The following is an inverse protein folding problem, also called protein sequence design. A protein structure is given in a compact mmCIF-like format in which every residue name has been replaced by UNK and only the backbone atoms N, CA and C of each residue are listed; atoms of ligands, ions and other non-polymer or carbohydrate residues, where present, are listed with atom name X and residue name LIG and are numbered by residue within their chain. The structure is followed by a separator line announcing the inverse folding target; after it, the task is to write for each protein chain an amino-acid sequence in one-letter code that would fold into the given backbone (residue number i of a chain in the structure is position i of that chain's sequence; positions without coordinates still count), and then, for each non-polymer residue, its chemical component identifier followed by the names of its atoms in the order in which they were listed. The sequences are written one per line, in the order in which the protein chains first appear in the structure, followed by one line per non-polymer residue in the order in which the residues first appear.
data_IF_369762715945
#
_entry.id   IF_369762715945
#
_cell.length_a   1.000
_cell.length_b   1.000
_cell.length_c   1.000
_cell.angle_alpha   90.00
_cell.angle_beta   90.00
_cell.angle_gamma   90.00
#
_symmetry.space_group_name_H-M   'P 1'
#
loop_
_entity.id
_entity.type
_entity.pdbx_description
1 polymer ?
#
# COMPACT_ATOMS: atom_id res chain seq x y z
N UNK A 1 -10.76 -21.88 -7.76
CA UNK A 1 -10.92 -20.77 -8.48
C UNK A 1 -9.67 -20.08 -8.22
N UNK A 2 -8.31 -20.11 -9.20
CA UNK A 2 -7.19 -19.00 -9.21
C UNK A 2 -8.30 -17.92 -10.01
N UNK A 3 -7.77 -16.53 -9.20
CA UNK A 3 -8.44 -15.49 -9.94
C UNK A 3 -7.37 -15.57 -11.03
N UNK A 4 -7.89 -15.04 -11.87
CA UNK A 4 -6.66 -15.03 -13.16
C UNK A 4 -5.72 -13.85 -12.86
N UNK A 5 -4.59 -14.01 -13.45
CA UNK A 5 -3.90 -12.65 -13.72
C UNK A 5 -4.43 -11.85 -14.64
N UNK A 6 -4.35 -10.36 -14.04
CA UNK A 6 -5.14 -9.19 -14.60
C UNK A 6 -3.86 -8.40 -15.13
N UNK A 7 -3.52 -8.32 -16.25
CA UNK A 7 -2.34 -7.78 -17.08
C UNK A 7 -3.24 -6.37 -17.34
N UNK A 8 -2.13 -5.13 -16.73
CA UNK A 8 -2.62 -3.50 -16.75
C UNK A 8 -3.05 -3.36 -18.40
N UNK A 9 -2.64 -3.64 -19.38
CA UNK A 9 -3.33 -3.60 -21.08
C UNK A 9 -4.56 -3.67 -20.32
N UNK A 10 -5.58 -4.65 -20.30
CA UNK A 10 -6.70 -4.81 -20.12
C UNK A 10 -7.62 -4.13 -18.88
N UNK A 11 -7.23 -3.50 -17.87
CA UNK A 11 -7.80 -3.56 -16.80
C UNK A 11 -7.16 -2.03 -15.93
N UNK A 12 -6.14 -1.68 -16.32
CA UNK A 12 -5.18 -0.89 -15.66
C UNK A 12 -5.82 0.57 -16.32
N UNK A 13 -5.84 1.79 -15.39
CA UNK A 13 -6.91 3.12 -15.72
C UNK A 13 -5.69 3.74 -16.62
N UNK A 14 -5.74 3.75 -17.94
CA UNK A 14 -5.14 3.26 -18.94
C UNK A 14 -5.37 5.16 -19.37
N UNK A 15 -6.18 5.89 -19.40
CA UNK A 15 -6.78 6.95 -19.47
C UNK A 15 -6.46 7.94 -18.68
N UNK A 16 -5.19 7.63 -17.60
CA UNK A 16 -4.56 8.81 -16.81
C UNK A 16 -3.63 8.72 -17.39
N UNK A 17 -3.35 9.61 -18.46
CA UNK A 17 -2.05 9.57 -19.11
C UNK A 17 -1.47 10.87 -18.66
N UNK A 18 -1.84 11.57 -17.69
CA UNK A 18 -1.35 12.78 -16.92
C UNK A 18 -2.21 12.71 -15.62
N UNK A 19 -1.01 12.78 -14.64
CA UNK A 19 -1.43 13.16 -13.31
C UNK A 19 -1.66 14.27 -12.96
N UNK A 20 -2.41 14.68 -12.50
CA UNK A 20 -2.92 15.75 -11.34
C UNK A 20 -2.61 15.29 -9.99
N UNK A 21 -1.11 15.56 -9.18
CA UNK A 21 -1.27 15.40 -7.54
C UNK A 21 -2.19 16.10 -7.10
N UNK A 22 -2.71 17.22 -7.45
CA UNK A 22 -4.20 17.45 -6.34
C UNK A 22 -5.23 17.14 -6.19
N UNK A 23 -5.82 16.45 -7.55
CA UNK A 23 -6.57 15.47 -7.76
C UNK A 23 -6.77 14.89 -7.15
N UNK A 24 -7.75 14.17 -6.43
CA UNK A 24 -8.08 13.01 -5.51
C UNK A 24 -8.78 11.73 -5.81
N UNK A 25 -9.13 12.03 -6.99
CA UNK A 25 -9.62 10.73 -7.86
C UNK A 25 -7.98 9.88 -8.73
N UNK A 26 -7.04 10.89 -8.82
CA UNK A 26 -6.02 10.66 -9.69
C UNK A 26 -4.76 10.00 -8.83
N UNK A 27 -5.02 10.62 -7.69
CA UNK A 27 -4.07 9.98 -6.21
C UNK A 27 -4.23 8.71 -5.76
N UNK A 28 -5.82 8.30 -5.74
CA UNK A 28 -6.54 7.23 -5.03
C UNK A 28 -6.67 5.55 -6.62
N UNK A 29 -5.90 6.49 -8.03
CA UNK A 29 -5.64 5.68 -9.02
C UNK A 29 -4.83 4.84 -9.03
N UNK A 30 -3.80 5.88 -8.91
CA UNK A 30 -2.10 5.56 -9.02
C UNK A 30 -2.01 4.87 -7.73
N UNK A 31 -2.33 5.23 -6.35
CA UNK A 31 -2.07 4.11 -5.12
C UNK A 31 -2.93 3.02 -5.20
N UNK A 32 -3.90 2.59 -6.02
CA UNK A 32 -4.76 1.66 -6.09
C UNK A 32 -3.63 0.36 -7.56
N UNK A 33 -3.39 1.15 -8.00
CA UNK A 33 -2.42 0.34 -9.48
C UNK A 33 -1.31 0.48 -8.86
N UNK A 34 -0.46 0.69 -8.15
CA UNK A 34 0.45 0.59 -7.07
C UNK A 34 0.19 -1.07 -6.15
N UNK A 35 -0.50 -0.99 -5.68
CA UNK A 35 -1.38 -1.88 -4.68
C UNK A 35 -1.31 -2.91 -5.51
N UNK A 36 -2.06 -2.70 -6.63
CA UNK A 36 -2.55 -3.91 -7.93
C UNK A 36 -1.43 -4.59 -8.19
N UNK A 37 -0.08 -3.85 -8.71
CA UNK A 37 1.24 -4.12 -9.29
C UNK A 37 2.04 -4.73 -8.49
N UNK A 38 1.61 -4.56 -6.68
CA UNK A 38 2.52 -5.23 -5.72
C UNK A 38 1.82 -7.00 -5.83
N UNK A 39 0.65 -6.90 -6.29
CA UNK A 39 0.05 -8.10 -5.64
C UNK A 39 0.35 -9.23 -6.61
N UNK A 40 0.53 -8.23 -8.42
CA UNK A 40 0.96 -8.94 -9.61
C UNK A 40 2.39 -9.44 -9.50
N UNK A 41 2.97 -8.68 -8.68
CA UNK A 41 4.38 -9.19 -8.58
C UNK A 41 4.63 -10.46 -7.61
N UNK A 42 3.93 -10.27 -6.27
CA UNK A 42 3.82 -11.43 -5.43
C UNK A 42 3.40 -12.83 -6.39
N UNK A 43 2.52 -12.85 -7.19
CA UNK A 43 2.29 -13.72 -8.31
C UNK A 43 3.19 -14.15 -9.17
N UNK A 44 3.91 -12.98 -9.90
CA UNK A 44 5.08 -13.21 -10.65
C UNK A 44 5.83 -14.15 -10.30
N UNK A 45 6.24 -13.80 -8.73
CA UNK A 45 7.28 -14.42 -7.95
C UNK A 45 6.91 -15.90 -7.89
N UNK A 46 5.45 -16.31 -7.37
CA UNK A 46 4.87 -17.59 -7.59
C UNK A 46 5.01 -18.31 -8.70
N UNK A 47 4.66 -17.48 -10.21
CA UNK A 47 5.55 -18.00 -11.25
C UNK A 47 6.47 -18.36 -11.69
N UNK A 48 7.89 -17.55 -11.30
CA UNK A 48 9.32 -17.32 -11.19
C UNK A 48 9.51 -19.00 -10.20
N UNK A 49 8.67 -19.08 -9.16
CA UNK A 49 9.19 -20.23 -8.38
C UNK A 49 9.04 -21.74 -8.72
N UNK A 50 7.98 -21.57 -9.75
CA UNK A 50 7.50 -22.98 -10.93
C UNK A 50 8.06 -23.21 -12.13
N UNK A 51 9.02 -22.09 -12.75
CA UNK A 51 9.97 -22.02 -13.62
C UNK A 51 9.18 -21.29 -14.91
N UNK A 52 8.41 -20.65 -14.55
CA UNK A 52 7.84 -19.89 -15.47
C UNK A 52 7.90 -18.36 -15.40
N UNK A 53 8.56 -17.68 -16.60
CA UNK A 53 8.97 -16.31 -17.12
C UNK A 53 8.03 -15.18 -17.32
N UNK A 54 6.55 -15.36 -16.93
CA UNK A 54 5.89 -14.07 -17.69
C UNK A 54 5.32 -13.09 -16.75
N UNK A 55 6.16 -12.47 -16.55
CA UNK A 55 6.16 -10.61 -15.72
C UNK A 55 4.99 -9.72 -16.14
N UNK A 56 3.86 -9.02 -15.03
CA UNK A 56 2.78 -8.46 -15.39
C UNK A 56 2.94 -7.18 -14.82
N UNK A 57 3.27 -7.58 -13.49
CA UNK A 57 3.33 -6.73 -12.13
C UNK A 57 4.15 -5.46 -12.82
N UNK A 58 5.18 -5.13 -13.58
CA UNK A 58 6.03 -4.29 -13.59
C UNK A 58 5.22 -2.91 -14.31
N UNK A 59 3.99 -3.16 -15.32
CA UNK A 59 3.26 -2.75 -15.98
C UNK A 59 2.40 -1.06 -15.63
N UNK A 60 1.85 -1.67 -14.01
CA UNK A 60 0.85 -1.00 -12.92
C UNK A 60 2.32 -0.23 -12.31
N UNK A 61 2.95 0.16 -12.33
CA UNK A 61 3.83 1.40 -11.71
C UNK A 61 4.52 1.55 -12.62
N UNK A 62 5.14 1.36 -13.92
CA UNK A 62 5.85 2.02 -14.91
C UNK A 62 4.86 2.66 -15.79
N UNK A 63 3.75 2.18 -16.02
CA UNK A 63 2.67 2.96 -16.66
C UNK A 63 2.92 5.22 -15.98
N UNK A 64 2.82 5.05 -14.58
CA UNK A 64 2.86 5.95 -13.91
C UNK A 64 4.02 6.65 -13.74
N UNK A 65 5.09 6.14 -14.23
CA UNK A 65 6.30 6.96 -14.03
C UNK A 65 6.71 6.90 -12.85
N UNK A 66 7.10 5.11 -12.25
CA UNK A 66 7.25 4.89 -10.78
C UNK A 66 8.35 3.69 -10.83
N UNK A 67 9.37 3.48 -10.37
CA UNK A 67 10.31 2.54 -10.45
C UNK A 67 10.20 1.49 -8.96
N UNK A 68 10.12 0.22 -8.92
CA UNK A 68 10.61 -0.46 -7.84
C UNK A 68 11.74 -0.69 -7.38
N UNK A 69 11.66 0.28 -6.45
CA UNK A 69 13.22 0.42 -5.61
C UNK A 69 13.62 -0.77 -4.17
N UNK A 70 12.42 -1.10 -3.47
CA UNK A 70 12.52 -2.39 -2.69
C UNK A 70 11.31 -3.16 -2.64
N UNK A 71 11.23 -5.13 -2.18
CA UNK A 71 10.24 -4.95 -2.00
C UNK A 71 10.54 -5.33 -0.62
N UNK A 72 9.51 -5.48 0.08
CA UNK A 72 9.24 -5.97 1.82
C UNK A 72 8.47 -7.23 1.63
N UNK A 73 9.63 -8.13 2.22
CA UNK A 73 9.57 -9.55 2.03
C UNK A 73 9.29 -9.93 4.06
N UNK A 74 8.32 -10.93 3.80
CA UNK A 74 7.95 -11.72 4.94
C UNK A 74 8.95 -12.40 5.33
N UNK A 75 9.57 -12.63 6.75
CA UNK A 75 11.05 -13.41 7.26
C UNK A 75 10.16 -15.30 7.17
N UNK A 76 9.14 -15.37 7.56
CA UNK A 76 8.73 -16.75 7.87
C UNK A 76 8.29 -17.54 6.43
N UNK A 77 7.76 -16.68 5.34
CA UNK A 77 6.78 -17.24 4.52
C UNK A 77 7.38 -16.80 2.80
N UNK A 78 8.83 -16.19 3.07
CA UNK A 78 9.21 -15.32 1.82
C UNK A 78 8.23 -14.41 0.70
N UNK A 79 6.98 -14.34 1.37
CA UNK A 79 5.89 -13.48 0.71
C UNK A 79 5.94 -11.95 0.51
N UNK A 80 6.17 -11.61 -0.29
CA UNK A 80 6.09 -10.16 -0.61
C UNK A 80 4.51 -9.41 0.17
N UNK A 81 5.13 -8.73 1.09
CA UNK A 81 3.67 -8.34 1.54
C UNK A 81 3.82 -6.40 1.80
N UNK A 82 4.82 -5.73 1.27
CA UNK A 82 5.01 -4.12 0.77
C UNK A 82 6.07 -4.38 -0.43
N UNK A 83 6.04 -3.01 -1.01
CA UNK A 83 6.91 -2.69 -1.60
C UNK A 83 7.59 -0.96 -1.65
N UNK A 84 7.89 -0.48 -2.35
CA UNK A 84 8.56 1.03 -2.15
C UNK A 84 9.23 1.48 -3.39
N UNK A 85 8.07 2.25 -3.90
CA UNK A 85 8.37 2.79 -5.19
C UNK A 85 9.06 4.11 -5.09
N UNK A 86 9.33 4.08 -6.13
CA UNK A 86 9.99 6.06 -6.47
C UNK A 86 9.67 6.40 -7.55
N UNK A 87 8.66 7.83 -7.50
CA UNK A 87 8.45 8.68 -8.48
C UNK A 87 9.58 9.08 -8.95
N UNK A 88 9.79 9.01 -10.81
CA UNK A 88 11.05 9.61 -11.49
C UNK A 88 10.96 10.60 -12.51
N UNK A 89 10.04 11.34 -12.47
CA UNK A 89 9.82 12.55 -12.75
C UNK A 89 9.18 13.31 -11.81
N UNK A 90 9.97 13.95 -11.21
CA UNK A 90 9.95 14.80 -9.89
C UNK A 90 9.29 16.26 -11.10
N UNK A 91 8.37 16.81 -10.83
CA UNK A 91 8.26 18.12 -11.40
C UNK A 91 7.84 19.47 -10.54
N UNK A 92 8.52 20.73 -10.28
CA UNK A 92 8.55 21.69 -9.30
C UNK A 92 7.08 22.22 -9.84
N UNK A 93 6.12 22.59 -10.57
CA UNK A 93 5.03 22.69 -11.40
C UNK A 93 4.16 21.24 -10.53
N UNK A 94 4.21 20.16 -10.20
CA UNK A 94 3.27 19.35 -10.36
C UNK A 94 4.15 18.21 -8.94
N UNK A 95 3.67 19.17 -7.54
CA UNK A 95 4.50 18.22 -6.85
C UNK A 95 3.75 17.02 -6.56
N UNK A 96 4.08 15.66 -6.78
CA UNK A 96 3.75 14.15 -6.20
C UNK A 96 4.89 14.14 -5.30
N UNK A 97 4.48 12.58 -4.88
CA UNK A 97 5.24 12.33 -4.04
C UNK A 97 6.58 11.45 -4.28
N UNK A 98 7.87 12.07 -3.62
CA UNK A 98 8.87 11.02 -3.92
C UNK A 98 9.04 9.58 -3.84
N UNK A 99 8.63 9.00 -2.74
CA UNK A 99 8.42 7.55 -2.65
C UNK A 99 6.59 7.10 -2.17
N UNK A 100 6.32 6.33 -2.46
CA UNK A 100 4.98 5.39 -2.00
C UNK A 100 5.60 4.49 -1.57
N UNK A 101 5.32 4.09 -0.68
CA UNK A 101 5.55 2.94 -0.07
C UNK A 101 3.84 2.00 -0.03
N UNK A 102 3.91 1.27 -0.57
CA UNK A 102 2.51 0.65 -0.59
C UNK A 102 2.87 -0.79 0.10
N UNK A 103 1.47 -0.81 0.66
CA UNK A 103 1.34 -2.71 1.44
C UNK A 103 -0.07 -3.30 0.79
N UNK A 104 0.66 -4.99 1.07
CA UNK A 104 -0.39 -5.63 0.44
C UNK A 104 -1.02 -6.66 1.54
N UNK A 105 -2.23 -6.56 1.55
CA UNK A 105 -2.82 -7.94 2.86
C UNK A 105 -2.84 -9.56 2.45
N UNK A 106 -1.76 -9.52 2.42
CA UNK A 106 -1.76 -11.58 2.24
C UNK A 106 -2.65 -11.90 3.03
N UNK A 107 -3.49 -12.74 2.24
CA UNK A 107 -4.36 -13.52 3.96
C UNK A 107 -4.18 -14.17 4.80
N UNK A 108 -4.78 -13.20 6.02
CA UNK A 108 -4.94 -14.64 7.04
C UNK A 108 -5.64 -15.53 6.42
N UNK A 109 -5.18 -16.73 7.21
CA UNK A 109 -6.58 -17.83 6.00
C UNK A 109 -8.13 -17.05 6.50
N UNK A 110 -8.65 -17.50 5.58
CA UNK A 110 -10.22 -16.94 5.28
C UNK A 110 -11.11 -17.30 6.32
N UNK A 111 -10.88 -17.93 7.22
CA UNK A 111 -11.47 -18.73 8.05
C UNK A 111 -12.24 -17.73 9.32
N UNK A 112 -11.46 -17.24 9.94
CA UNK A 112 -11.31 -16.35 11.22
C UNK A 112 -11.89 -14.94 10.88
N UNK A 113 -12.06 -14.36 9.26
CA UNK A 113 -12.22 -13.04 8.92
C UNK A 113 -13.82 -12.86 8.62
N UNK A 114 -14.40 -13.31 8.57
CA UNK A 114 -15.89 -13.27 8.33
C UNK A 114 -16.83 -13.03 8.96
N UNK A 115 -16.49 -12.97 10.72
CA UNK A 115 -17.46 -12.88 11.77
C UNK A 115 -17.58 -11.90 12.59
N UNK A 116 -16.10 -11.02 12.87
CA UNK A 116 -16.24 -9.85 13.21
C UNK A 116 -15.40 -8.50 12.79
N UNK A 117 -15.59 -8.26 11.30
CA UNK A 117 -14.34 -7.10 11.04
C UNK A 117 -15.24 -5.83 11.70
N UNK A 118 -16.12 -5.90 11.97
CA UNK A 118 -16.65 -4.49 12.97
C UNK A 118 -16.11 -4.50 13.93
N UNK A 119 -16.55 -4.94 15.38
CA UNK A 119 -15.73 -4.92 15.90
C UNK A 119 -14.41 -4.69 16.77
N UNK A 120 -13.70 -5.50 15.39
CA UNK A 120 -11.85 -6.33 16.00
C UNK A 120 -11.13 -5.08 15.62
N UNK A 121 -11.36 -4.30 14.74
CA UNK A 121 -10.64 -2.74 14.12
C UNK A 121 -9.28 -2.71 15.02
N UNK A 122 -9.52 -1.93 15.98
CA UNK A 122 -9.06 -1.54 17.17
C UNK A 122 -8.38 -2.94 18.20
N UNK A 123 -8.59 -4.56 18.21
CA UNK A 123 -7.59 -5.40 18.54
C UNK A 123 -7.14 -5.97 17.22
N UNK A 124 -7.40 -5.41 16.12
CA UNK A 124 -6.32 -5.70 15.16
C UNK A 124 -5.11 -4.88 15.31
N UNK A 125 -5.15 -3.44 15.10
CA UNK A 125 -4.34 -2.37 15.36
C UNK A 125 -3.17 -2.52 16.63
N UNK A 126 -3.41 -3.35 17.55
CA UNK A 126 -3.28 -3.39 18.82
C UNK A 126 -2.20 -4.57 18.73
N UNK A 127 -2.79 -6.08 18.36
CA UNK A 127 -2.34 -7.15 17.81
C UNK A 127 -1.29 -6.78 16.86
N UNK A 128 -1.19 -5.80 15.73
CA UNK A 128 -0.52 -5.21 14.77
C UNK A 128 0.63 -4.99 15.29
N UNK A 129 1.05 -4.30 16.05
CA UNK A 129 2.25 -3.85 16.80
C UNK A 129 3.28 -4.73 17.23
N UNK A 130 2.57 -6.16 17.14
CA UNK A 130 3.55 -7.57 17.56
C UNK A 130 4.03 -8.28 16.28
N UNK A 131 3.51 -8.00 15.24
CA UNK A 131 3.53 -8.27 13.67
C UNK A 131 4.73 -8.42 13.52
N UNK A 132 5.85 -8.88 13.11
CA UNK A 132 7.17 -8.91 12.31
C UNK A 132 7.19 -8.12 10.75
N UNK A 133 6.19 -8.20 10.41
CA UNK A 133 5.55 -7.59 9.07
C UNK A 133 5.84 -5.99 9.46
N UNK A 134 5.10 -5.94 10.83
CA UNK A 134 5.04 -4.26 10.98
C UNK A 134 6.06 -3.02 11.53
N UNK A 135 6.89 -4.04 12.05
CA UNK A 135 7.95 -3.95 12.56
C UNK A 135 9.02 -3.50 11.43
N UNK A 136 8.85 -4.29 10.63
CA UNK A 136 9.54 -4.39 9.25
C UNK A 136 9.41 -3.08 8.35
N UNK A 137 8.00 -2.96 7.75
CA UNK A 137 7.69 -1.76 7.68
C UNK A 137 7.83 -0.39 8.33
N UNK A 138 7.73 -0.59 9.67
CA UNK A 138 8.00 0.95 9.87
C UNK A 138 9.75 1.05 9.94
N UNK A 139 10.95 -0.01 10.09
CA UNK A 139 11.95 0.25 9.66
C UNK A 139 11.85 0.90 7.97
N UNK A 140 11.48 0.51 7.31
CA UNK A 140 11.68 1.23 5.72
C UNK A 140 10.56 2.27 5.48
N UNK A 141 9.83 3.07 6.67
CA UNK A 141 8.89 3.82 6.62
C UNK A 141 9.87 5.18 7.02
N UNK A 142 10.63 4.65 8.23
CA UNK A 142 11.60 5.69 8.54
C UNK A 142 12.66 6.06 7.91
N UNK A 143 13.45 4.81 7.02
CA UNK A 143 14.22 4.95 6.33
C UNK A 143 13.84 6.17 5.20
N UNK A 144 12.70 5.88 4.56
CA UNK A 144 12.63 6.78 3.77
C UNK A 144 12.49 8.48 4.03
N UNK A 145 11.48 8.25 4.81
CA UNK A 145 11.30 9.63 6.09
C UNK A 145 12.49 10.69 6.14
N UNK A 146 13.34 9.58 6.35
CA UNK A 146 14.92 10.54 7.16
C UNK A 146 15.41 10.84 6.08
N UNK A 147 15.39 10.24 4.53
CA UNK A 147 16.18 10.56 3.06
C UNK A 147 15.04 11.94 2.74
N UNK A 148 14.08 11.47 2.81
CA UNK A 148 13.04 12.46 1.97
C UNK A 148 12.11 13.43 2.35
N UNK A 149 11.99 13.32 3.26
CA UNK A 149 11.38 13.93 4.74
C UNK A 149 9.56 13.58 4.31
N UNK A 150 9.04 13.69 5.43
CA UNK A 150 7.55 12.65 5.39
C UNK A 150 6.71 13.40 4.21
N UNK A 151 6.21 14.78 4.00
CA UNK A 151 5.72 14.96 2.83
C UNK A 151 5.89 14.72 1.69
N UNK A 152 7.21 14.21 1.34
CA UNK A 152 7.54 13.37 0.07
C UNK A 152 7.23 11.90 0.32
N UNK A 153 6.88 10.90 1.46
CA UNK A 153 6.58 9.70 1.72
C UNK A 153 5.24 10.29 1.37
N UNK A 154 4.72 9.06 0.83
CA UNK A 154 3.27 8.64 1.05
C UNK A 154 2.52 7.08 1.01
N UNK A 155 1.91 6.87 1.82
CA UNK A 155 1.62 5.14 2.30
C UNK A 155 0.50 4.86 1.80
N UNK A 156 0.50 3.69 1.20
CA UNK A 156 -0.86 3.15 0.65
C UNK A 156 -1.01 1.60 0.99
N UNK A 157 -2.71 1.21 1.17
CA UNK A 157 -2.67 -0.49 1.11
C UNK A 157 -4.37 -0.46 0.99
N UNK A 158 -4.12 -2.04 0.86
CA UNK A 158 -5.44 -2.35 0.80
C UNK A 158 -5.63 -3.98 1.60
N UNK A 159 -6.50 -4.00 2.48
CA UNK A 159 -6.79 -4.74 3.69
C UNK A 159 -6.34 -4.91 4.49
N UNK A 160 -5.37 -6.17 4.94
CA UNK A 160 -4.26 -5.85 5.61
C UNK A 160 -3.42 -4.59 6.16
N UNK A 161 -2.87 -4.22 4.49
CA UNK A 161 -2.03 -3.71 4.14
C UNK A 161 -2.28 -1.95 3.87
N UNK A 162 -3.66 -2.27 4.57
CA UNK A 162 -4.51 -0.56 4.27
C UNK A 162 -4.14 -0.02 6.36
N UNK A 163 -4.13 -1.46 6.95
CA UNK A 163 -4.29 -1.29 8.45
C UNK A 163 -2.95 -1.20 9.23
N UNK A 164 -1.87 -1.85 8.03
CA UNK A 164 -0.19 -1.21 8.19
C UNK A 164 0.09 0.15 7.77
N UNK A 165 -0.41 0.43 6.80
CA UNK A 165 -0.46 1.69 5.85
C UNK A 165 -0.78 2.73 7.44
N UNK A 166 -1.73 2.78 7.95
CA UNK A 166 -2.74 3.44 9.07
C UNK A 166 -2.15 3.47 10.51
N UNK A 167 -1.94 2.15 10.72
CA UNK A 167 -0.52 2.19 11.54
C UNK A 167 0.37 3.01 11.68
N UNK A 168 1.61 2.95 10.63
CA UNK A 168 2.50 3.58 10.50
C UNK A 168 2.01 5.15 10.35
N UNK A 169 1.24 5.74 9.37
CA UNK A 169 0.69 6.98 9.35
C UNK A 169 0.59 7.17 11.27
N UNK A 170 -0.15 6.81 11.82
CA UNK A 170 -0.42 7.26 13.07
C UNK A 170 0.88 7.44 14.22
N UNK A 171 1.53 6.78 14.00
CA UNK A 171 3.06 6.17 14.65
C UNK A 171 3.58 7.71 14.26
N UNK A 172 3.76 8.02 13.28
CA UNK A 172 4.90 8.99 12.70
C UNK A 172 4.13 10.22 12.34
N UNK A 173 2.42 10.84 12.56
CA UNK A 173 1.93 11.79 12.69
C UNK A 173 2.41 12.05 14.32
N UNK A 174 2.83 11.65 14.84
CA UNK A 174 3.21 12.44 16.23
C UNK A 174 5.05 12.76 16.64
N UNK A 175 5.54 12.65 15.19
CA UNK A 175 6.94 12.97 14.67
C UNK A 175 6.46 14.66 13.58
N UNK A 176 5.96 13.90 13.05
CA UNK A 176 5.68 14.90 11.69
C UNK A 176 4.21 15.65 11.10
N UNK A 177 4.29 16.69 10.97
CA UNK A 177 2.83 17.55 10.50
C UNK A 177 2.06 17.48 9.66
N UNK A 178 2.57 16.39 8.75
CA UNK A 178 2.00 16.17 7.43
C UNK A 178 2.23 14.69 6.69
N UNK A 179 1.68 13.86 6.84
CA UNK A 179 1.11 12.54 6.45
C UNK A 179 -0.13 12.26 5.06
N UNK A 180 0.51 11.74 4.30
CA UNK A 180 -0.69 11.45 3.20
C UNK A 180 -1.06 9.88 3.18
N UNK A 181 -1.71 9.15 3.53
CA UNK A 181 -2.12 7.74 4.02
C UNK A 181 -3.46 7.28 2.82
N UNK A 182 -3.28 6.28 2.04
CA UNK A 182 -4.45 6.14 0.86
C UNK A 182 -4.72 4.96 1.56
N UNK A 183 -5.65 4.74 1.72
CA UNK A 183 -6.32 3.14 2.80
C UNK A 183 -7.45 2.98 1.42
N UNK A 184 -7.25 1.46 0.53
CA UNK A 184 -8.18 1.12 -0.22
C UNK A 184 -8.81 -0.20 0.53
N UNK A 185 -9.60 0.22 1.06
CA UNK A 185 -10.63 -0.75 1.99
C UNK A 185 -12.00 -0.80 1.34
N UNK A 186 -12.48 -2.02 0.66
CA UNK A 186 -13.41 -2.55 -0.20
C UNK A 186 -14.49 -2.22 0.61
N UNK A 187 -15.11 -2.07 1.76
CA UNK A 187 -16.16 -2.30 2.63
C UNK A 187 -16.60 -1.88 3.36
N UNK A 188 -15.25 -0.26 3.95
CA UNK A 188 -15.81 0.26 4.73
C UNK A 188 -16.35 1.61 4.50
N UNK A 189 -17.85 1.82 5.00
CA UNK A 189 -18.64 2.98 5.28
C UNK A 189 -17.55 3.76 5.65
N UNK A 190 -18.01 5.17 4.66
CA UNK A 190 -16.86 6.36 5.51
C UNK A 190 -17.57 6.66 6.95
N UNK A 191 -18.74 6.52 6.94
CA UNK A 191 -19.13 6.38 8.99
C UNK A 191 -18.73 6.21 9.92
N UNK A 192 -17.77 5.13 9.48
CA UNK A 192 -17.47 4.56 10.57
C UNK A 192 -15.99 5.03 10.74
N UNK A 193 -15.49 5.83 9.84
CA UNK A 193 -13.91 6.43 9.71
C UNK A 193 -14.22 7.38 10.68
N UNK A 194 -15.54 8.12 10.88
CA UNK A 194 -15.98 9.73 11.33
C UNK A 194 -15.90 9.18 13.29
N UNK A 195 -16.64 7.93 13.29
CA UNK A 195 -16.53 7.63 14.83
C UNK A 195 -15.33 7.23 15.31
N UNK A 196 -14.39 6.21 14.74
CA UNK A 196 -13.01 6.22 14.79
C UNK A 196 -12.58 7.22 15.23
N UNK A 197 -12.57 8.51 14.95
CA UNK A 197 -11.57 9.80 15.04
C UNK A 197 -12.37 10.79 15.85
N UNK A 198 -13.20 10.25 16.52
CA UNK A 198 -13.76 11.02 18.03
C UNK A 198 -13.06 10.18 18.92
N UNK A 199 -12.73 9.13 19.11
CA UNK A 199 -11.99 7.68 20.11
C UNK A 199 -10.54 8.40 20.67
N UNK A 200 -10.00 8.69 19.13
CA UNK A 200 -8.72 8.96 19.26
C UNK A 200 -8.09 10.69 19.23
N UNK A 201 -9.36 11.55 20.02
CA UNK A 201 -9.20 12.68 20.47
C UNK A 201 -8.44 12.50 22.29
N UNK A 202 -8.20 11.98 22.96
CA UNK A 202 -7.50 11.54 24.22
C UNK A 202 -6.20 11.74 24.33
#
# INVERSE_FOLDING_TARGET
MSRGREPFSLVGPKHLTTIDWNDYSHRRSVSASLVKGLSERERDRQVELRGGSETLAPQWWEFFNFKLVNELVNEDDESIFGAIFEYVLPSATNPGPRYVIAFWGTLFKRETWKRDLESDFAIILNTLHQISRVQTAMKYVEDRVSKAGSSKVWLTGHSLGAAIAMLAGKIWRKVANSWKVFCLIRHMHLSQLRQSSKTIRM
#
